data_IF_476386452508
#
_entry.id   IF_476386452508
#
_cell.length_a   1.000
_cell.length_b   1.000
_cell.length_c   1.000
_cell.angle_alpha   90.00
_cell.angle_beta   90.00
_cell.angle_gamma   90.00
#
_symmetry.space_group_name_H-M   'P 1'
#
loop_
_entity.id
_entity.type
_entity.pdbx_description
1 polymer ?
#
# COMPACT_ATOMS: atom_id res chain seq x y z
N UNK A 1 -10.67 6.63 -5.40
CA UNK A 1 -10.79 5.95 -7.43
C UNK A 1 -11.65 6.41 -8.53
N UNK A 2 -11.85 7.70 -9.10
CA UNK A 2 -12.74 8.64 -9.83
C UNK A 2 -12.70 7.88 -11.12
N UNK A 3 -13.92 7.57 -11.89
CA UNK A 3 -13.94 7.03 -13.07
C UNK A 3 -14.88 7.43 -14.00
N UNK A 4 -14.63 7.40 -15.19
CA UNK A 4 -15.62 8.16 -16.47
C UNK A 4 -14.99 9.47 -16.99
N UNK A 5 -14.16 9.83 -16.24
CA UNK A 5 -13.69 11.48 -16.31
C UNK A 5 -14.27 12.16 -18.05
N UNK A 6 -13.98 10.91 -18.71
CA UNK A 6 -14.08 11.75 -20.14
C UNK A 6 -15.82 11.74 -19.99
N UNK A 7 -17.05 11.87 -19.57
CA UNK A 7 -18.08 12.63 -19.47
C UNK A 7 -18.10 13.75 -18.78
N UNK A 8 -17.14 14.52 -18.58
CA UNK A 8 -17.34 15.80 -18.25
C UNK A 8 -15.93 16.14 -19.32
N UNK A 9 -16.84 17.66 -19.84
CA UNK A 9 -15.89 18.71 -20.55
C UNK A 9 -14.37 18.70 -19.66
N UNK A 10 -13.26 19.40 -20.41
CA UNK A 10 -12.08 19.42 -19.66
C UNK A 10 -11.92 20.75 -19.04
N UNK A 11 -12.43 21.54 -19.27
CA UNK A 11 -12.81 22.88 -18.62
C UNK A 11 -13.67 22.94 -17.41
N UNK A 12 -14.19 21.69 -17.13
CA UNK A 12 -15.41 21.89 -16.13
C UNK A 12 -14.57 20.52 -15.30
N UNK A 13 -13.89 19.78 -15.58
CA UNK A 13 -12.81 18.53 -15.09
C UNK A 13 -12.58 19.04 -13.77
N UNK A 14 -11.72 19.68 -13.31
CA UNK A 14 -11.21 20.26 -12.00
C UNK A 14 -12.06 20.30 -11.02
N UNK A 15 -12.90 20.99 -11.68
CA UNK A 15 -14.10 21.87 -10.42
C UNK A 15 -14.81 20.98 -10.33
N UNK A 16 -15.03 20.16 -11.35
CA UNK A 16 -16.38 19.09 -10.79
C UNK A 16 -16.00 17.40 -9.64
N UNK A 17 -14.62 17.59 -10.44
CA UNK A 17 -13.90 16.72 -9.58
C UNK A 17 -13.95 17.10 -7.80
N UNK A 18 -13.06 18.52 -8.20
CA UNK A 18 -13.61 19.02 -6.51
C UNK A 18 -14.58 19.41 -5.59
N UNK A 19 -15.83 19.65 -6.37
CA UNK A 19 -17.16 19.74 -5.77
C UNK A 19 -17.37 18.34 -5.21
N UNK A 20 -17.57 17.39 -6.13
CA UNK A 20 -17.98 16.04 -6.08
C UNK A 20 -16.96 15.35 -4.37
N UNK A 21 -15.56 15.89 -4.59
CA UNK A 21 -14.66 14.98 -3.81
C UNK A 21 -15.53 16.08 -1.99
N UNK A 22 -15.56 17.26 -2.50
CA UNK A 22 -16.15 17.85 -1.54
C UNK A 22 -17.33 17.48 -0.70
N UNK A 23 -17.99 17.41 -1.55
CA UNK A 23 -19.32 16.65 -1.09
C UNK A 23 -19.50 15.43 -0.60
N UNK A 24 -18.68 14.07 -1.23
CA UNK A 24 -18.22 13.33 -0.97
C UNK A 24 -17.50 12.73 0.34
N UNK A 25 -16.67 13.82 0.91
CA UNK A 25 -15.51 13.85 2.28
C UNK A 25 -17.21 13.81 3.82
N UNK A 26 -17.82 14.86 3.22
CA UNK A 26 -18.89 15.22 4.98
C UNK A 26 -18.08 15.29 6.04
N UNK A 27 -16.92 15.79 5.78
CA UNK A 27 -16.61 16.48 6.73
C UNK A 27 -15.23 15.68 7.21
N UNK A 28 -14.98 14.57 6.49
CA UNK A 28 -13.97 13.43 6.67
C UNK A 28 -12.98 14.27 6.17
N UNK A 29 -11.54 13.80 6.36
CA UNK A 29 -10.03 14.42 5.68
C UNK A 29 -10.28 14.13 4.77
N UNK A 30 -9.53 14.92 3.33
CA UNK A 30 -9.78 14.51 1.71
C UNK A 30 -8.93 13.20 2.40
N UNK A 31 -9.41 12.53 1.22
CA UNK A 31 -8.48 11.01 0.77
C UNK A 31 -7.64 12.16 -0.03
N UNK A 32 -6.31 12.29 0.51
CA UNK A 32 -5.32 12.63 -0.53
C UNK A 32 -4.82 12.68 -1.77
N UNK A 33 -5.26 11.14 -1.87
CA UNK A 33 -4.90 10.39 -3.43
C UNK A 33 -6.14 9.77 -3.70
N UNK A 34 -7.14 10.74 -4.61
CA UNK A 34 -8.03 9.92 -5.53
C UNK A 34 -7.32 9.77 -6.90
N UNK A 35 -7.35 8.51 -7.35
CA UNK A 35 -6.98 8.37 -8.87
C UNK A 35 -8.04 8.68 -9.75
N UNK A 36 -7.67 9.83 -10.75
CA UNK A 36 -8.63 10.24 -11.48
C UNK A 36 -8.65 9.65 -12.72
N UNK A 37 -9.07 8.33 -13.18
CA UNK A 37 -9.00 7.75 -14.25
C UNK A 37 -10.44 8.06 -15.65
N UNK A 38 -9.67 7.69 -16.93
CA UNK A 38 -11.18 6.96 -18.00
C UNK A 38 -10.71 5.49 -18.29
N UNK A 39 -11.53 4.86 -18.03
CA UNK A 39 -11.25 3.40 -18.14
C UNK A 39 -11.50 2.78 -19.78
N UNK A 40 -12.31 3.82 -20.53
CA UNK A 40 -12.89 3.78 -22.10
C UNK A 40 -11.77 4.03 -22.77
N UNK A 41 -10.78 4.74 -22.46
CA UNK A 41 -9.45 6.11 -23.22
C UNK A 41 -8.05 5.14 -22.62
N UNK A 42 -8.25 4.37 -21.48
CA UNK A 42 -7.14 4.59 -20.87
C UNK A 42 -6.27 5.28 -20.13
N UNK A 43 -6.96 6.73 -19.76
CA UNK A 43 -6.68 7.45 -19.41
C UNK A 43 -6.09 7.35 -17.94
N UNK A 44 -4.96 7.46 -17.13
CA UNK A 44 -4.68 7.73 -15.66
C UNK A 44 -4.93 5.96 -15.30
N UNK A 45 -4.90 4.73 -16.12
CA UNK A 45 -5.10 3.40 -15.99
C UNK A 45 -3.48 3.02 -15.49
N UNK A 46 -2.96 3.17 -16.34
CA UNK A 46 -1.12 3.15 -15.73
C UNK A 46 -0.63 3.48 -15.04
N UNK A 47 -0.86 4.78 -14.92
CA UNK A 47 -0.70 5.38 -13.02
C UNK A 47 -1.26 4.42 -11.85
N UNK A 48 -2.75 3.95 -12.23
CA UNK A 48 -3.04 3.27 -11.37
C UNK A 48 -2.28 1.65 -11.20
N UNK A 49 -2.52 1.26 -11.96
CA UNK A 49 -1.41 0.18 -11.73
C UNK A 49 -0.32 0.16 -11.91
N UNK A 50 0.47 0.81 -11.58
CA UNK A 50 1.72 1.30 -11.37
C UNK A 50 1.47 1.33 -9.58
N UNK A 51 0.72 2.65 -9.05
CA UNK A 51 0.76 2.60 -7.63
C UNK A 51 -0.02 1.17 -6.94
N UNK A 52 -0.73 0.63 -7.64
CA UNK A 52 -1.24 -0.85 -7.26
C UNK A 52 -0.03 -1.87 -6.81
N UNK A 53 0.78 -1.33 -8.33
CA UNK A 53 2.26 -2.28 -7.79
C UNK A 53 2.39 -2.30 -6.70
N UNK A 54 3.34 -1.40 -6.49
CA UNK A 54 3.88 -0.64 -5.67
C UNK A 54 3.58 -1.07 -3.94
N UNK A 55 2.13 -0.24 -4.47
CA UNK A 55 1.46 -0.65 -2.93
C UNK A 55 1.55 -2.41 -2.40
N UNK A 56 1.17 -3.53 -3.21
CA UNK A 56 1.28 -4.96 -3.37
C UNK A 56 2.54 -5.65 -3.18
N UNK A 57 3.70 -4.89 -3.65
CA UNK A 57 4.73 -4.98 -3.40
C UNK A 57 5.58 -4.72 -1.89
N UNK A 58 5.17 -3.45 -1.43
CA UNK A 58 5.24 -2.86 0.07
C UNK A 58 4.50 -4.21 1.35
N UNK A 59 3.24 -4.05 0.97
CA UNK A 59 2.22 -5.53 1.95
C UNK A 59 3.45 -7.00 1.68
N UNK A 60 3.68 -7.51 0.56
CA UNK A 60 4.64 -8.88 0.23
C UNK A 60 5.88 -8.39 1.51
N UNK A 61 6.37 -7.26 1.07
CA UNK A 61 8.32 -7.01 1.65
C UNK A 61 7.83 -7.35 3.32
N UNK A 62 6.79 -6.02 3.83
CA UNK A 62 6.32 -6.45 4.85
C UNK A 62 6.17 -7.58 5.84
N UNK A 63 5.06 -8.39 5.21
CA UNK A 63 5.54 -9.99 5.46
C UNK A 63 6.25 -10.60 5.67
N UNK A 64 7.30 -10.68 4.39
CA UNK A 64 8.41 -11.45 4.34
C UNK A 64 9.37 -10.83 5.75
N UNK A 65 9.45 -9.57 6.08
CA UNK A 65 10.39 -9.13 6.76
C UNK A 65 9.88 -9.48 8.81
N UNK A 66 8.77 -9.50 8.81
CA UNK A 66 7.28 -10.06 9.92
C UNK A 66 8.50 -11.26 10.18
N UNK A 67 8.34 -12.54 8.99
CA UNK A 67 8.73 -14.04 8.89
C UNK A 67 10.30 -13.70 9.59
N UNK A 68 10.83 -12.85 8.97
CA UNK A 68 12.49 -13.50 9.25
C UNK A 68 12.84 -13.19 10.50
N UNK A 69 12.24 -11.72 11.00
CA UNK A 69 12.05 -11.49 12.27
C UNK A 69 11.70 -12.29 13.43
N UNK A 70 10.92 -12.80 12.79
CA UNK A 70 10.06 -14.07 13.57
C UNK A 70 11.13 -15.74 14.04
N UNK A 71 11.61 -15.74 13.26
CA UNK A 71 12.84 -16.71 12.83
C UNK A 71 14.18 -16.97 13.52
N UNK A 72 14.74 -15.39 13.59
CA UNK A 72 15.67 -15.02 14.31
C UNK A 72 15.44 -14.89 16.03
N UNK A 73 13.94 -14.89 16.35
CA UNK A 73 13.88 -14.75 18.30
C UNK A 73 13.64 -16.58 18.77
N UNK A 74 14.32 -17.45 17.79
CA UNK A 74 13.85 -19.10 18.48
C UNK A 74 15.22 -19.57 18.42
N UNK A 75 16.49 -18.92 18.25
CA UNK A 75 17.79 -19.63 18.36
C UNK A 75 18.47 -18.50 19.73
N UNK A 76 18.29 -19.18 20.45
CA UNK A 76 19.46 -18.54 21.78
C UNK A 76 18.51 -18.49 23.36
N UNK A 77 18.53 -20.04 23.97
CA UNK A 77 18.85 -20.11 25.59
C UNK A 77 18.51 -21.10 26.03
N UNK A 78 18.96 -22.35 24.77
CA UNK A 78 19.43 -23.86 25.81
C UNK A 78 20.69 -24.56 25.58
N UNK A 79 21.77 -23.86 24.98
CA UNK A 79 22.88 -24.43 24.97
C UNK A 79 23.71 -23.95 25.80
N UNK A 80 23.54 -24.17 27.42
CA UNK A 80 24.43 -24.32 28.35
C UNK A 80 24.36 -25.74 29.11
N UNK A 81 24.89 -26.79 28.14
CA UNK A 81 25.14 -28.20 29.02
C UNK A 81 26.11 -28.39 28.83
N UNK A 82 27.16 -28.21 29.77
CA UNK A 82 28.02 -29.05 30.45
C UNK A 82 28.95 -29.73 29.61
N UNK A 83 30.42 -29.34 29.00
CA UNK A 83 31.73 -29.94 28.61
C UNK A 83 32.53 -29.71 30.07
N UNK A 84 32.42 -29.88 31.16
CA UNK A 84 33.01 -29.64 32.03
C UNK A 84 34.09 -31.48 32.43
N UNK A 85 35.48 -31.26 31.66
CA UNK A 85 36.14 -32.71 31.74
C UNK A 85 36.54 -33.14 33.01
N UNK A 86 36.06 -34.46 33.01
CA UNK A 86 36.26 -35.25 33.90
C UNK A 86 37.41 -35.71 34.68
N UNK A 87 38.34 -35.28 35.64
CA UNK A 87 39.35 -35.93 36.35
C UNK A 87 39.45 -37.10 36.16
N UNK A 88 40.73 -37.72 35.78
CA UNK A 88 41.21 -38.94 36.41
C UNK A 88 42.84 -39.19 35.86
#
# INVERSE_FOLDING_TARGET
MLNKLDLIPEEDREERVANFLQAYNNGMPMAASCFKISAINGTGCRQLIYALQDALEEMGRTKQDTNLANSRGLIDEDNDAGYATRDA
#
